data_IF_264350391814
#
_entry.id   IF_264350391814
#
_cell.length_a   1.000
_cell.length_b   1.000
_cell.length_c   1.000
_cell.angle_alpha   90.00
_cell.angle_beta   90.00
_cell.angle_gamma   90.00
#
_symmetry.space_group_name_H-M   'P 1'
#
loop_
_entity.id
_entity.type
_entity.pdbx_description
1 polymer ?
#
# COMPACT_ATOMS: atom_id res chain seq x y z
N UNK A 1 14.86 -13.10 -30.98
CA UNK A 1 14.98 -11.29 -31.02
C UNK A 1 16.21 -11.20 -31.99
N UNK A 2 15.51 -10.39 -32.40
CA UNK A 2 16.47 -9.57 -33.90
C UNK A 2 17.70 -8.48 -32.82
N UNK A 3 18.41 -8.33 -33.89
CA UNK A 3 19.08 -7.16 -33.18
C UNK A 3 18.62 -5.53 -33.12
N UNK A 4 17.75 -4.69 -33.49
CA UNK A 4 16.99 -4.39 -33.48
C UNK A 4 16.12 -4.09 -32.20
N UNK A 5 15.28 -5.09 -31.36
CA UNK A 5 14.79 -5.43 -30.47
C UNK A 5 15.64 -5.48 -29.09
N UNK A 6 17.48 -6.00 -29.40
CA UNK A 6 17.74 -6.50 -28.30
C UNK A 6 18.26 -4.92 -28.28
N UNK A 7 18.65 -3.41 -29.27
CA UNK A 7 19.36 -2.48 -29.31
C UNK A 7 18.35 -1.53 -28.53
N UNK A 8 16.71 -1.42 -29.22
CA UNK A 8 15.53 -1.15 -28.36
C UNK A 8 15.23 -1.42 -26.90
N UNK A 9 15.72 -2.60 -26.47
CA UNK A 9 15.86 -2.32 -24.31
C UNK A 9 17.33 -2.11 -24.24
N UNK A 10 17.80 -2.36 -24.73
CA UNK A 10 19.28 -1.43 -24.16
C UNK A 10 18.98 -0.43 -23.95
N UNK A 11 18.74 0.51 -24.86
CA UNK A 11 18.51 1.81 -25.11
C UNK A 11 17.35 2.24 -23.89
N UNK A 12 16.26 1.22 -23.00
CA UNK A 12 15.27 1.93 -22.99
C UNK A 12 15.43 0.95 -21.40
N UNK A 13 16.45 0.44 -20.75
CA UNK A 13 16.97 0.33 -19.62
C UNK A 13 17.04 1.28 -18.63
N UNK A 14 17.77 2.24 -18.51
CA UNK A 14 18.04 3.13 -17.77
C UNK A 14 16.89 4.19 -17.45
N UNK A 15 16.00 4.55 -19.25
CA UNK A 15 15.03 5.34 -18.53
C UNK A 15 13.80 4.74 -17.53
N UNK A 16 13.62 3.37 -17.52
CA UNK A 16 12.76 3.01 -17.30
C UNK A 16 13.42 2.47 -15.56
N UNK A 17 14.86 2.46 -15.51
CA UNK A 17 14.75 2.30 -13.79
C UNK A 17 15.07 3.86 -13.48
N UNK A 18 15.07 4.68 -14.03
CA UNK A 18 15.23 6.29 -13.52
C UNK A 18 13.25 6.20 -13.23
N UNK A 19 12.52 5.84 -13.68
CA UNK A 19 11.26 6.08 -13.67
C UNK A 19 10.76 5.80 -12.37
N UNK A 20 11.47 4.17 -12.28
CA UNK A 20 11.08 3.33 -11.36
C UNK A 20 11.87 4.10 -9.85
N UNK A 21 12.76 4.24 -9.96
CA UNK A 21 13.47 5.37 -8.79
C UNK A 21 12.66 6.31 -8.85
N UNK A 22 12.53 7.32 -9.72
CA UNK A 22 12.09 8.89 -9.27
C UNK A 22 10.43 9.07 -9.88
N UNK A 23 9.62 7.66 -10.09
CA UNK A 23 7.85 7.66 -10.08
C UNK A 23 7.67 6.72 -9.50
N UNK A 24 7.81 5.14 -9.45
CA UNK A 24 7.11 4.28 -8.63
C UNK A 24 7.21 3.64 -7.21
N UNK A 25 8.49 4.16 -6.98
CA UNK A 25 8.74 4.01 -5.87
C UNK A 25 8.41 4.94 -4.40
N UNK A 26 8.94 5.95 -4.81
CA UNK A 26 7.85 7.45 -4.32
C UNK A 26 6.84 7.08 -4.37
N UNK A 27 5.92 6.90 -5.20
CA UNK A 27 4.40 6.91 -5.34
C UNK A 27 3.67 5.81 -4.58
N UNK A 28 4.63 4.84 -4.13
CA UNK A 28 4.49 3.77 -3.57
C UNK A 28 4.82 4.18 -2.00
N UNK A 29 5.97 4.51 -1.68
CA UNK A 29 6.23 5.29 -0.24
C UNK A 29 5.56 6.37 -0.02
N UNK A 30 4.84 7.07 -0.27
CA UNK A 30 4.10 8.41 -0.10
C UNK A 30 2.78 8.17 0.04
N UNK A 31 2.31 7.10 -0.98
CA UNK A 31 0.96 6.24 -0.95
C UNK A 31 1.03 5.80 0.12
N UNK A 32 1.43 4.70 0.50
CA UNK A 32 1.53 3.93 1.59
C UNK A 32 1.68 4.76 3.11
N UNK A 33 2.35 5.37 3.64
CA UNK A 33 2.66 6.29 4.34
C UNK A 33 1.36 6.87 5.06
N UNK A 34 1.06 7.99 4.37
CA UNK A 34 -0.19 8.00 4.37
C UNK A 34 -1.42 7.58 4.35
N UNK A 35 -1.52 6.27 3.17
CA UNK A 35 -2.90 5.32 3.72
C UNK A 35 -2.20 4.28 5.09
N UNK A 36 -1.21 4.04 5.42
CA UNK A 36 -1.14 3.55 6.89
C UNK A 36 -1.52 4.66 8.00
N UNK A 37 -1.15 5.88 7.49
CA UNK A 37 -1.63 7.09 9.07
C UNK A 37 -3.65 6.90 8.45
N UNK A 38 -4.23 7.04 7.45
CA UNK A 38 -5.60 6.76 7.43
C UNK A 38 -5.70 5.47 8.27
N UNK A 39 -5.39 4.46 7.91
CA UNK A 39 -5.93 2.94 8.11
C UNK A 39 -6.04 3.10 9.57
N UNK A 40 -4.70 3.65 10.40
CA UNK A 40 -5.36 3.47 11.74
C UNK A 40 -6.25 4.55 12.41
N UNK A 41 -6.32 5.46 12.17
CA UNK A 41 -7.35 6.72 12.61
C UNK A 41 -8.69 6.16 12.21
N UNK A 42 -8.69 5.38 10.46
CA UNK A 42 -10.02 4.33 10.78
C UNK A 42 -10.18 3.41 11.38
N UNK A 43 -9.39 2.72 11.66
CA UNK A 43 -9.41 0.77 12.85
C UNK A 43 -9.63 1.59 13.76
N UNK A 44 -9.76 2.93 14.51
CA UNK A 44 -10.02 3.44 15.72
C UNK A 44 -11.24 3.62 15.70
N UNK A 45 -11.54 4.71 14.66
CA UNK A 45 -12.74 5.13 14.68
C UNK A 45 -13.87 3.99 14.35
N UNK A 46 -13.30 2.70 13.85
CA UNK A 46 -14.49 1.59 13.53
C UNK A 46 -14.27 1.05 14.64
N UNK A 47 -13.97 0.56 15.42
CA UNK A 47 -13.76 0.19 16.60
C UNK A 47 -14.32 1.47 17.86
N UNK A 48 -14.57 2.34 17.81
CA UNK A 48 -15.17 3.21 18.87
C UNK A 48 -16.47 2.57 19.19
N UNK A 49 -17.28 2.85 20.30
CA UNK A 49 -18.61 2.33 21.00
C UNK A 49 -19.43 3.64 20.72
N UNK A 50 -18.81 4.79 19.98
CA UNK A 50 -19.99 5.78 19.20
C UNK A 50 -20.08 5.90 17.92
N UNK A 51 -21.63 5.59 17.58
CA UNK A 51 -22.20 4.84 16.00
C UNK A 51 -21.30 6.21 15.42
N UNK A 52 -21.55 7.66 15.69
CA UNK A 52 -21.34 8.27 14.63
C UNK A 52 -19.35 8.33 14.12
N UNK A 53 -18.86 7.69 14.67
CA UNK A 53 -17.43 7.25 14.38
C UNK A 53 -17.48 5.72 13.69
N UNK A 54 -17.94 4.87 14.35
CA UNK A 54 -17.72 3.89 13.66
C UNK A 54 -19.05 3.72 12.46
N UNK A 55 -19.83 4.32 12.30
CA UNK A 55 -20.68 4.16 11.27
C UNK A 55 -19.96 4.44 9.81
N UNK A 56 -19.33 6.06 9.75
CA UNK A 56 -18.74 6.49 8.58
C UNK A 56 -17.33 5.77 8.06
N UNK A 57 -16.33 4.88 9.43
CA UNK A 57 -15.69 4.44 9.01
C UNK A 57 -15.84 3.31 8.38
N UNK A 58 -17.04 2.53 8.86
CA UNK A 58 -17.31 1.00 8.02
C UNK A 58 -17.96 1.64 6.58
N UNK A 59 -18.72 2.48 5.96
CA UNK A 59 -19.33 2.76 5.16
C UNK A 59 -17.78 2.83 3.86
N UNK A 60 -16.87 3.76 4.71
CA UNK A 60 -15.46 4.35 3.97
C UNK A 60 -14.60 2.89 3.60
N UNK A 61 -14.71 2.18 4.17
CA UNK A 61 -14.34 0.62 4.45
C UNK A 61 -14.86 -0.17 2.86
N UNK A 62 -16.21 -0.27 3.31
CA UNK A 62 -17.09 -1.12 2.70
C UNK A 62 -16.94 -0.50 0.98
N UNK A 63 -16.60 0.95 1.01
CA UNK A 63 -16.75 1.50 -0.72
C UNK A 63 -14.91 1.10 -1.20
N UNK A 64 -14.33 1.78 0.01
CA UNK A 64 -12.96 0.97 -0.78
C UNK A 64 -12.86 -0.41 -0.80
N UNK A 65 -13.32 -1.01 -0.36
CA UNK A 65 -13.18 -2.19 -0.07
C UNK A 65 -14.11 -3.19 -1.41
N UNK A 66 -15.05 -3.18 -2.07
CA UNK A 66 -16.21 -2.95 -2.52
C UNK A 66 -15.91 -2.15 -3.74
N UNK A 67 -14.84 -1.49 -4.62
CA UNK A 67 -14.31 -1.25 -5.49
C UNK A 67 -13.66 -1.18 -6.26
N UNK A 68 -13.24 -1.26 -7.47
CA UNK A 68 -11.77 -1.56 -8.30
C UNK A 68 -11.08 -0.43 -8.00
N UNK A 69 -9.52 -0.55 -7.58
CA UNK A 69 -8.98 0.53 -7.32
C UNK A 69 -8.89 1.58 -8.61
N UNK A 70 -8.69 1.20 -9.66
CA UNK A 70 -9.08 1.62 -11.19
C UNK A 70 -10.27 2.93 -11.40
N UNK A 71 -10.95 2.67 -10.73
CA UNK A 71 -12.07 3.10 -10.24
C UNK A 71 -11.83 4.28 -9.67
N UNK A 72 -11.55 3.67 -8.65
CA UNK A 72 -11.38 4.94 -7.62
C UNK A 72 -10.14 6.03 -8.30
N UNK A 73 -9.20 5.36 -8.82
CA UNK A 73 -8.18 6.53 -9.75
C UNK A 73 -9.02 7.35 -10.83
N UNK A 74 -9.55 6.65 -11.44
CA UNK A 74 -10.19 7.38 -12.32
C UNK A 74 -11.33 8.48 -11.82
N UNK A 75 -12.16 8.25 -10.69
CA UNK A 75 -12.72 9.19 -10.12
C UNK A 75 -12.20 10.75 -9.49
N UNK A 76 -11.01 9.88 -8.88
CA UNK A 76 -10.34 11.13 -8.75
C UNK A 76 -9.80 11.83 -9.79
N UNK A 77 -9.34 11.38 -10.91
CA UNK A 77 -8.17 12.04 -11.71
C UNK A 77 -9.26 12.59 -12.91
N UNK A 78 -10.63 11.69 -13.61
CA UNK A 78 -11.36 12.25 -14.05
C UNK A 78 -12.87 12.78 -13.79
N UNK A 79 -13.14 12.77 -12.87
CA UNK A 79 -14.49 13.17 -11.83
C UNK A 79 -14.32 14.03 -11.20
N UNK A 80 -13.58 14.41 -10.32
CA UNK A 80 -13.03 15.38 -9.68
C UNK A 80 -13.03 16.73 -10.68
N UNK A 81 -12.65 17.19 -11.46
CA UNK A 81 -12.68 18.19 -12.76
C UNK A 81 -14.21 18.71 -12.89
N UNK A 82 -15.29 17.93 -12.64
CA UNK A 82 -16.64 18.43 -13.59
C UNK A 82 -16.93 19.32 -12.13
N UNK A 83 -16.36 19.26 -10.93
CA UNK A 83 -16.70 19.94 -9.69
C UNK A 83 -16.03 21.00 -9.12
N UNK A 84 -14.84 21.53 -10.14
CA UNK A 84 -13.71 22.45 -9.92
C UNK A 84 -12.64 22.12 -9.83
N UNK A 85 -12.42 20.80 -9.20
CA UNK A 85 -11.09 20.17 -8.21
C UNK A 85 -10.43 19.50 -9.51
N UNK A 86 -9.44 20.62 -10.06
CA UNK A 86 -8.68 20.18 -11.05
C UNK A 86 -7.30 19.70 -10.39
N UNK A 87 -6.70 18.33 -10.63
CA UNK A 87 -5.45 17.15 -9.76
C UNK A 87 -4.70 16.82 -10.72
N UNK A 88 -3.03 17.30 -10.25
CA UNK A 88 -2.06 16.60 -11.33
C UNK A 88 -2.09 14.95 -11.07
N UNK A 89 -1.90 14.49 -12.19
CA UNK A 89 -1.83 12.92 -12.31
C UNK A 89 -1.16 12.34 -11.48
N UNK A 90 0.31 13.11 -10.65
CA UNK A 90 1.11 12.31 -9.45
C UNK A 90 -0.09 12.21 -8.00
N UNK A 91 -0.17 13.69 -7.55
CA UNK A 91 -1.08 13.86 -6.98
C UNK A 91 -2.35 12.95 -6.85
N UNK A 92 -3.07 12.87 -7.75
CA UNK A 92 -4.12 12.63 -8.20
C UNK A 92 -4.26 10.86 -7.81
N UNK A 93 -2.89 10.57 -7.98
CA UNK A 93 -2.44 8.59 -7.97
C UNK A 93 -2.01 8.73 -6.19
N UNK A 94 -1.39 8.97 -5.89
CA UNK A 94 -1.17 9.41 -4.36
C UNK A 94 -2.16 9.67 -3.17
N UNK A 95 -3.93 10.33 -3.57
CA UNK A 95 -4.88 10.61 -2.99
C UNK A 95 -5.34 8.59 -3.21
N UNK A 96 -5.54 8.77 -4.73
CA UNK A 96 -6.42 7.38 -5.26
C UNK A 96 -6.11 6.09 -4.01
N UNK A 97 -4.96 6.00 -4.23
CA UNK A 97 -3.70 4.69 -3.23
C UNK A 97 -3.75 5.01 -2.27
N UNK A 98 -3.43 6.37 -1.31
CA UNK A 98 -3.73 6.49 -0.09
C UNK A 98 -4.88 6.07 0.69
N UNK A 99 -6.23 6.05 0.13
CA UNK A 99 -7.16 5.82 0.01
C UNK A 99 -7.62 4.30 0.00
N UNK A 100 -7.15 3.80 -1.26
CA UNK A 100 -7.40 2.35 -0.86
C UNK A 100 -6.69 1.67 -0.23
N UNK A 101 -4.96 2.10 0.27
CA UNK A 101 -4.14 1.53 1.03
C UNK A 101 -4.91 1.40 2.79
N UNK A 102 -5.60 3.21 3.08
CA UNK A 102 -6.20 3.14 4.04
C UNK A 102 -7.53 2.15 4.05
N UNK A 103 -8.64 1.90 3.51
CA UNK A 103 -9.38 1.20 3.76
C UNK A 103 -8.92 -0.21 4.01
N UNK A 104 -7.96 -0.85 3.17
CA UNK A 104 -7.57 -2.09 3.27
C UNK A 104 -6.50 -2.05 4.60
N UNK A 105 -5.40 -1.54 4.57
CA UNK A 105 -4.98 -1.60 5.89
C UNK A 105 -5.72 -1.06 6.81
N UNK A 106 -6.72 -0.66 7.48
CA UNK A 106 -7.56 -0.49 8.41
C UNK A 106 -7.87 -1.52 9.24
N UNK A 107 -8.25 -2.55 8.00
CA UNK A 107 -8.69 -3.95 8.66
C UNK A 107 -7.95 -5.23 9.10
N UNK A 108 -6.61 -4.87 8.59
CA UNK A 108 -5.39 -5.31 9.25
C UNK A 108 -5.23 -4.67 10.54
N UNK A 109 -5.11 -3.67 10.63
CA UNK A 109 -4.65 -2.95 11.62
C UNK A 109 -5.66 -3.00 13.16
N UNK A 110 -7.12 -3.03 12.68
CA UNK A 110 -8.00 -3.80 13.27
C UNK A 110 -8.30 -5.06 14.03
N UNK A 111 -7.61 -6.24 13.11
CA UNK A 111 -7.76 -7.45 13.52
C UNK A 111 -6.52 -7.56 13.98
N UNK A 112 -5.25 -7.14 13.74
CA UNK A 112 -4.21 -7.34 14.75
C UNK A 112 -4.21 -6.63 16.03
N UNK A 113 -5.46 -5.52 16.50
CA UNK A 113 -5.70 -5.28 18.02
C UNK A 113 -6.79 -5.79 18.57
N UNK A 114 -7.46 -6.50 17.93
CA UNK A 114 -8.60 -7.74 18.58
C UNK A 114 -7.85 -9.21 18.38
N UNK A 115 -6.83 -9.42 18.04
CA UNK A 115 -6.11 -10.36 17.82
C UNK A 115 -4.53 -10.45 19.14
N UNK A 116 -4.54 -9.63 20.16
CA UNK A 116 -3.88 -9.67 21.14
C UNK A 116 -5.07 -9.89 22.23
N UNK A 117 -4.04 -10.62 23.20
CA UNK A 117 -4.68 -11.39 24.42
C UNK A 117 -5.72 -10.79 25.20
N UNK A 118 -6.62 -10.98 25.50
CA UNK A 118 -7.72 -10.83 26.47
C UNK A 118 -7.05 -10.51 27.64
N UNK A 119 -6.42 -11.14 28.32
CA UNK A 119 -5.33 -11.10 29.38
C UNK A 119 -4.55 -9.94 29.69
N UNK A 120 -4.35 -9.07 28.59
CA UNK A 120 -3.20 -8.24 28.60
C UNK A 120 -4.29 -7.19 28.55
N UNK A 121 -5.75 -7.29 28.56
CA UNK A 121 -6.58 -5.69 28.57
C UNK A 121 -6.91 -5.63 30.09
N UNK A 122 -7.12 -7.04 30.57
CA UNK A 122 -7.39 -7.31 32.17
C UNK A 122 -6.56 -6.99 32.96
N UNK A 123 -5.13 -7.37 32.89
CA UNK A 123 -4.08 -6.82 33.66
C UNK A 123 -3.62 -5.42 33.69
N UNK A 124 -3.93 -4.77 32.32
CA UNK A 124 -3.78 -3.62 32.31
C UNK A 124 -4.83 -2.94 33.13
N UNK A 125 -6.11 -2.97 33.09
CA UNK A 125 -7.16 -2.67 33.72
C UNK A 125 -6.90 -2.82 35.05
N UNK A 126 -6.38 -3.78 35.86
CA UNK A 126 -6.62 -4.49 37.26
C UNK A 126 -4.92 -3.45 37.63
N UNK A 127 -4.23 -3.20 36.82
CA UNK A 127 -3.16 -1.55 37.42
C UNK A 127 -3.70 -0.34 37.40
N UNK A 128 -5.17 -0.23 37.19
CA UNK A 128 -5.43 0.85 36.80
C UNK A 128 -5.05 1.95 35.79
N UNK A 129 -4.88 1.33 34.67
CA UNK A 129 -4.54 2.19 33.09
C UNK A 129 -5.84 2.62 32.54
N UNK A 130 -5.99 3.26 31.86
CA UNK A 130 -7.22 4.11 31.49
C UNK A 130 -7.27 3.30 29.63
N UNK A 131 -8.31 3.05 29.32
CA UNK A 131 -8.31 2.49 27.93
C UNK A 131 -7.40 3.00 27.29
N UNK A 132 -7.41 4.50 26.77
CA UNK A 132 -6.13 5.04 25.89
C UNK A 132 -4.74 4.88 26.46
N UNK A 133 -4.46 4.24 27.75
CA UNK A 133 -3.54 4.20 28.04
C UNK A 133 -3.26 2.28 28.13
N UNK A 134 -3.97 1.64 28.56
CA UNK A 134 -3.49 0.44 27.72
C UNK A 134 -3.59 -0.13 26.16
N UNK A 135 -4.54 0.91 24.96
CA UNK A 135 -4.65 0.62 24.21
C UNK A 135 -2.58 1.07 23.64
N UNK A 136 -2.08 2.04 24.33
CA UNK A 136 -0.83 2.46 23.24
C UNK A 136 0.25 1.88 24.08
N UNK A 137 0.43 1.35 25.21
CA UNK A 137 1.40 1.32 25.93
C UNK A 137 1.13 -0.34 25.79
N UNK A 138 0.02 -1.19 26.03
CA UNK A 138 -0.12 -2.82 25.98
C UNK A 138 -0.63 -3.31 24.95
N UNK A 139 -1.24 -2.40 23.83
CA UNK A 139 -1.76 -3.18 22.79
C UNK A 139 -0.82 -2.76 21.71
N UNK A 140 -0.88 -1.81 21.19
CA UNK A 140 -0.42 -1.23 20.43
C UNK A 140 0.78 -2.06 19.71
N UNK A 141 2.20 -1.84 20.73
CA UNK A 141 3.19 -2.79 20.69
C UNK A 141 2.78 -4.14 20.15
N UNK A 142 2.00 -4.57 20.63
CA UNK A 142 1.65 -6.25 20.10
C UNK A 142 0.88 -6.23 18.74
N UNK A 143 0.01 -5.27 18.89
CA UNK A 143 -0.41 -5.36 17.42
C UNK A 143 -0.01 -4.82 16.17
N UNK A 144 1.32 -4.12 16.55
CA UNK A 144 2.39 -3.76 15.57
C UNK A 144 2.84 -4.82 14.96
N UNK A 145 3.64 -5.41 16.25
CA UNK A 145 4.26 -6.76 15.37
C UNK A 145 3.19 -7.96 14.66
N UNK A 146 1.73 -7.98 14.83
CA UNK A 146 0.80 -8.71 14.46
C UNK A 146 0.79 -8.10 12.79
N UNK A 147 0.14 -6.91 12.97
CA UNK A 147 -0.16 -6.37 11.89
C UNK A 147 1.10 -6.15 10.07
N UNK A 148 2.38 -6.19 10.84
CA UNK A 148 3.72 -5.70 10.01
C UNK A 148 3.45 -6.96 9.18
N UNK A 149 3.84 -8.13 8.76
CA UNK A 149 3.34 -9.24 7.78
C UNK A 149 2.19 -9.03 6.76
N UNK A 150 0.87 -8.93 7.52
CA UNK A 150 0.23 -8.07 5.96
C UNK A 150 0.04 -6.90 5.39
N UNK A 151 0.62 -6.01 6.60
CA UNK A 151 1.12 -4.08 6.21
C UNK A 151 2.35 -4.79 4.93
N UNK A 152 3.13 -5.87 5.07
CA UNK A 152 4.24 -5.98 3.71
C UNK A 152 3.31 -6.14 2.83
N UNK A 153 2.73 -7.37 2.85
CA UNK A 153 1.79 -7.56 1.91
C UNK A 153 1.40 -6.62 0.74
N UNK A 154 0.57 -5.86 1.88
CA UNK A 154 -0.03 -4.76 1.36
C UNK A 154 0.63 -3.65 0.26
N UNK A 155 2.22 -3.78 0.99
CA UNK A 155 3.38 -2.52 0.27
C UNK A 155 3.69 -3.02 -0.91
N UNK A 156 3.80 -4.69 -0.88
CA UNK A 156 4.16 -4.98 -2.33
C UNK A 156 3.54 -5.47 -3.65
N UNK A 157 2.12 -4.95 -2.88
CA UNK A 157 0.68 -5.48 -3.80
C UNK A 157 0.95 -3.90 -4.66
N UNK A 158 0.94 -2.85 -3.57
CA UNK A 158 1.05 -1.61 -3.69
C UNK A 158 1.93 -1.20 -4.74
N UNK A 159 3.54 -1.50 -5.06
CA UNK A 159 4.14 -1.73 -5.86
C UNK A 159 3.39 -1.84 -7.49
N UNK A 160 3.18 -3.09 -7.43
CA UNK A 160 2.84 -3.26 -8.69
C UNK A 160 1.25 -2.27 -9.14
N UNK A 161 0.62 -1.98 -7.93
CA UNK A 161 -0.63 -1.23 -8.34
C UNK A 161 -0.46 0.08 -8.91
N UNK A 162 0.49 0.83 -8.61
CA UNK A 162 1.43 1.68 -9.29
C UNK A 162 1.42 1.82 -10.82
N UNK A 163 1.32 0.39 -11.42
CA UNK A 163 1.10 0.44 -12.50
C UNK A 163 -0.01 1.43 -13.17
N UNK A 164 -0.99 1.04 -12.67
CA UNK A 164 -2.44 1.59 -12.80
C UNK A 164 -2.41 3.43 -12.85
N UNK A 165 -1.66 3.76 -12.68
CA UNK A 165 -1.24 4.89 -12.80
C UNK A 165 -0.72 5.36 -13.89
N UNK A 166 -0.29 4.52 -14.83
CA UNK A 166 0.01 4.91 -16.21
C UNK A 166 -1.44 5.20 -17.39
N UNK A 167 -2.51 4.67 -16.69
CA UNK A 167 -4.07 4.98 -17.44
C UNK A 167 -3.99 7.03 -17.07
N UNK A 168 -3.89 6.99 -15.77
CA UNK A 168 -3.62 8.61 -16.04
C UNK A 168 -2.40 9.51 -16.03
N UNK A 169 -2.16 9.44 -17.20
CA UNK A 169 -0.14 9.98 -17.36
C UNK A 169 0.57 10.07 -16.71
N UNK A 170 1.21 9.21 -15.43
CA UNK A 170 1.85 9.49 -14.36
C UNK A 170 3.06 8.37 -15.14
N UNK A 171 3.60 8.99 -15.25
CA UNK A 171 5.61 8.57 -16.00
C UNK A 171 6.08 8.01 -15.04
N UNK A 172 5.82 6.65 -14.74
CA UNK A 172 6.02 5.90 -13.76
C UNK A 172 6.95 4.35 -14.95
N UNK A 173 6.95 3.78 -14.12
CA UNK A 173 7.73 2.24 -14.83
C UNK A 173 6.96 1.61 -16.13
N UNK A 174 5.91 1.42 -15.95
CA UNK A 174 4.84 0.70 -16.93
C UNK A 174 4.58 1.72 -18.09
N UNK A 175 4.53 3.14 -17.64
CA UNK A 175 4.35 4.13 -18.74
C UNK A 175 5.30 4.13 -19.59
N UNK A 176 6.47 4.28 -18.66
CA UNK A 176 7.81 4.39 -19.66
C UNK A 176 7.98 3.28 -20.83
N UNK A 177 7.67 2.07 -20.56
CA UNK A 177 7.51 1.05 -21.16
C UNK A 177 6.67 1.28 -22.19
N UNK A 178 5.32 1.33 -21.92
CA UNK A 178 4.43 2.01 -22.80
C UNK A 178 4.79 3.33 -24.26
N UNK A 179 5.25 4.11 -23.92
CA UNK A 179 5.44 5.53 -24.67
C UNK A 179 7.15 4.65 -25.57
N UNK A 180 7.85 3.70 -24.84
CA UNK A 180 9.37 3.42 -25.40
C UNK A 180 8.45 2.30 -26.31
N UNK A 181 7.57 1.02 -26.10
CA UNK A 181 7.17 0.13 -27.13
C UNK A 181 5.80 0.95 -28.44
N UNK A 182 5.49 2.17 -28.09
CA UNK A 182 4.15 2.92 -29.24
C UNK A 182 4.97 2.91 -30.42
N UNK A 183 6.11 3.36 -30.61
CA UNK A 183 6.95 3.44 -32.18
C UNK A 183 7.11 2.40 -32.74
N UNK A 184 7.72 1.55 -32.11
CA UNK A 184 7.91 0.18 -32.69
C UNK A 184 7.20 -1.13 -32.90
N UNK A 185 6.25 -0.88 -31.71
CA UNK A 185 5.46 -2.14 -31.80
C UNK A 185 5.87 -3.21 -30.70
N UNK A 186 7.22 -3.06 -30.27
CA UNK A 186 7.23 -4.07 -30.12
C UNK A 186 7.39 -4.30 -27.93
N UNK A 187 5.36 -4.34 -27.95
CA UNK A 187 5.35 -4.63 -26.51
C UNK A 187 5.66 -5.95 -26.07
N UNK A 188 5.94 -6.79 -26.59
CA UNK A 188 6.21 -7.97 -25.60
C UNK A 188 7.51 -7.83 -25.22
N UNK A 189 8.55 -7.22 -26.47
CA UNK A 189 9.69 -6.97 -25.08
C UNK A 189 10.46 -6.47 -24.22
N UNK A 190 9.11 -4.55 -24.63
CA UNK A 190 9.35 -3.86 -23.24
C UNK A 190 8.71 -3.98 -22.33
N UNK A 191 7.16 -4.51 -22.61
CA UNK A 191 6.77 -4.99 -21.31
C UNK A 191 7.56 -6.70 -20.76
N UNK A 192 8.20 -6.69 -21.07
CA UNK A 192 8.68 -7.53 -20.75
C UNK A 192 9.94 -7.68 -19.35
N UNK A 193 10.45 -6.28 -20.13
CA UNK A 193 11.40 -5.38 -19.23
C UNK A 193 11.15 -5.08 -17.96
N UNK A 194 9.47 -4.63 -18.16
CA UNK A 194 8.89 -4.06 -17.38
C UNK A 194 8.79 -4.82 -16.17
N UNK A 195 7.97 -5.91 -16.72
CA UNK A 195 7.66 -6.89 -15.37
C UNK A 195 9.03 -7.51 -14.68
N UNK A 196 10.05 -7.88 -15.48
CA UNK A 196 11.66 -8.41 -14.68
C UNK A 196 11.65 -7.24 -13.94
N UNK A 197 11.50 -5.57 -13.90
CA UNK A 197 11.73 -4.63 -12.97
C UNK A 197 10.83 -4.82 -11.99
N UNK A 198 9.51 -5.23 -12.10
CA UNK A 198 8.90 -5.19 -11.35
C UNK A 198 8.88 -6.55 -10.05
N UNK A 199 9.17 -7.68 -10.79
CA UNK A 199 9.57 -8.51 -10.08
C UNK A 199 10.66 -8.43 -9.25
N UNK A 200 11.50 -7.78 -9.80
CA UNK A 200 12.96 -7.91 -9.09
C UNK A 200 12.64 -7.22 -7.56
N UNK A 201 11.80 -5.77 -7.83
CA UNK A 201 11.56 -4.77 -6.54
C UNK A 201 10.48 -5.77 -5.44
N UNK A 202 10.02 -6.71 -6.23
CA UNK A 202 8.86 -6.84 -5.07
C UNK A 202 9.61 -8.66 -4.62
N UNK A 203 10.75 -9.01 -5.54
CA UNK A 203 11.29 -10.07 -5.07
C UNK A 203 12.29 -9.37 -3.95
N UNK A 204 13.08 -8.24 -3.64
CA UNK A 204 13.53 -7.36 -2.74
C UNK A 204 12.92 -7.31 -1.66
N UNK A 205 11.76 -6.51 -1.90
CA UNK A 205 10.92 -6.88 -0.78
C UNK A 205 10.72 -7.49 0.46
N UNK A 206 10.26 -8.44 -0.97
CA UNK A 206 9.79 -9.84 0.01
C UNK A 206 10.91 -10.56 0.66
N UNK A 207 12.14 -10.08 0.32
CA UNK A 207 13.18 -10.68 0.78
C UNK A 207 13.36 -9.84 2.34
N UNK A 208 13.05 -8.56 2.38
CA UNK A 208 13.32 -7.49 3.90
C UNK A 208 11.71 -8.32 4.42
N UNK A 209 10.33 -8.84 3.91
CA UNK A 209 9.06 -8.73 4.85
C UNK A 209 10.09 -10.38 5.31
N UNK A 210 11.01 -11.48 4.76
CA UNK A 210 10.67 -12.75 5.67
C UNK A 210 11.85 -12.36 6.69
N UNK A 211 12.74 -11.18 6.72
CA UNK A 211 13.80 -11.09 7.19
C UNK A 211 13.27 -10.66 8.83
N UNK A 212 12.58 -9.69 7.98
CA UNK A 212 11.48 -8.89 9.44
C UNK A 212 10.57 -9.67 10.13
N UNK A 213 9.88 -10.62 9.88
CA UNK A 213 8.92 -11.57 10.07
C UNK A 213 9.58 -12.84 11.14
N UNK A 214 11.12 -13.22 10.35
CA UNK A 214 11.82 -13.76 11.67
C UNK A 214 12.14 -13.38 12.84
N UNK A 215 12.76 -11.56 12.64
CA UNK A 215 13.28 -11.06 13.90
C UNK A 215 12.04 -11.10 14.61
N UNK A 216 10.67 -10.50 14.26
CA UNK A 216 9.34 -10.34 15.11
C UNK A 216 8.98 -11.51 15.90
N UNK A 217 9.04 -12.99 15.19
CA UNK A 217 8.40 -14.04 15.53
C UNK A 217 9.18 -14.58 16.52
N UNK A 218 10.71 -14.42 17.03
CA UNK A 218 11.63 -14.70 17.67
C UNK A 218 11.26 -14.48 19.35
N UNK A 219 10.65 -13.45 19.67
CA UNK A 219 10.01 -12.85 20.38
C UNK A 219 8.42 -13.44 21.01
N UNK A 220 8.04 -13.71 20.02
CA UNK A 220 6.69 -15.00 19.99
C UNK A 220 6.90 -16.00 20.90
N UNK A 221 7.82 -16.86 20.03
CA UNK A 221 8.27 -18.37 20.65
C UNK A 221 8.60 -18.38 21.69
N UNK A 222 9.42 -17.24 22.50
CA UNK A 222 9.67 -17.07 23.79
C UNK A 222 8.53 -17.36 24.95
N UNK A 223 7.59 -16.72 24.81
CA UNK A 223 6.59 -16.09 25.57
C UNK A 223 5.25 -17.68 25.73
N UNK A 224 6.14 -18.75 24.87
CA UNK A 224 5.04 -20.19 25.13
C UNK A 224 5.54 -21.31 26.12
N UNK A 225 6.47 -20.97 26.34
CA UNK A 225 7.66 -21.65 26.83
C UNK A 225 7.68 -21.39 28.38
#
# INVERSE_FOLDING_TARGET
MDAATRELIWHNLWPMLKATVTATLPLTAISFVIGLAIAVGVALARMSAKRVLSAPARFYISIIRGTPLLVQLFIVFYALPQFGIVIDPFPAAVIAFSLNVGGYAAEVVRSAIMSVAYGQWEAAESLGMTYPQTLWYVVFPQAARIAVPPLSNTLISLVKDTSLASTILVTELLRTAQLAAAPTFDFFALYGVAALYYWVICLILGMGQTRLETRLSRHVALARR
#
